data_IF_766277620332
#
_entry.id   IF_766277620332
#
_cell.length_a   1.000
_cell.length_b   1.000
_cell.length_c   1.000
_cell.angle_alpha   90.00
_cell.angle_beta   90.00
_cell.angle_gamma   90.00
#
_symmetry.space_group_name_H-M   'P 1'
#
loop_
_entity.id
_entity.type
_entity.pdbx_description
1 polymer ?
#
# COMPACT_ATOMS: atom_id res chain seq x y z
N UNK A 1 7.58 -2.96 -20.00
CA UNK A 1 7.47 -2.27 -19.57
C UNK A 1 6.02 -1.06 -19.70
N UNK A 2 5.90 -1.06 -21.04
CA UNK A 2 4.72 0.30 -21.16
C UNK A 2 3.61 -0.72 -21.61
N UNK A 3 3.90 -1.60 -22.31
CA UNK A 3 2.51 -2.60 -21.88
C UNK A 3 2.17 -2.59 -21.21
N UNK A 4 2.66 -3.06 -19.95
CA UNK A 4 2.23 -3.36 -18.60
C UNK A 4 1.40 -2.28 -18.05
N UNK A 5 2.22 -0.96 -18.09
CA UNK A 5 1.49 0.13 -17.90
C UNK A 5 0.24 0.47 -18.20
N UNK A 6 0.00 0.20 -19.24
CA UNK A 6 -1.11 0.45 -20.64
C UNK A 6 -2.58 -0.76 -19.80
N UNK A 7 -1.79 -1.88 -19.45
CA UNK A 7 -3.09 -2.93 -18.89
C UNK A 7 -3.25 -2.83 -17.64
N UNK A 8 -2.55 -2.40 -16.86
CA UNK A 8 -3.03 -1.72 -15.69
C UNK A 8 -4.05 -0.72 -15.69
N UNK A 9 -3.65 0.45 -16.62
CA UNK A 9 -4.58 1.61 -16.41
C UNK A 9 -5.99 0.88 -17.04
N UNK A 10 -5.81 0.10 -17.80
CA UNK A 10 -7.06 -0.35 -18.78
C UNK A 10 -7.88 -1.02 -17.27
N UNK A 11 -7.26 -2.01 -16.35
CA UNK A 11 -7.77 -3.01 -15.53
C UNK A 11 -8.24 -1.90 -14.33
N UNK A 12 -7.68 -1.08 -13.81
CA UNK A 12 -8.17 -0.25 -13.47
C UNK A 12 -8.94 0.96 -13.31
N UNK A 13 -9.82 1.38 -15.01
CA UNK A 13 -10.25 2.13 -15.11
C UNK A 13 -11.40 1.11 -15.27
N UNK A 14 -11.42 -0.10 -15.77
CA UNK A 14 -12.84 -1.17 -15.62
C UNK A 14 -13.25 -1.42 -13.94
N UNK A 15 -12.46 -1.47 -13.44
CA UNK A 15 -12.47 -2.03 -11.71
C UNK A 15 -11.57 -1.98 -11.00
N UNK A 16 -11.48 -0.54 -10.35
CA UNK A 16 -10.60 -0.18 -9.41
C UNK A 16 -10.18 -1.30 -8.03
N UNK A 17 -11.32 -1.35 -7.91
CA UNK A 17 -11.78 -2.71 -6.61
C UNK A 17 -10.88 -3.57 -6.66
N UNK A 18 -11.55 -4.48 -8.33
CA UNK A 18 -10.21 -5.71 -9.12
C UNK A 18 -9.42 -5.58 -8.86
N UNK A 19 -8.40 -4.48 -9.25
CA UNK A 19 -7.36 -3.43 -9.71
C UNK A 19 -6.97 -3.98 -8.55
N UNK A 20 -6.91 -3.72 -7.22
CA UNK A 20 -6.24 -3.75 -5.91
C UNK A 20 -6.41 -4.95 -5.37
N UNK A 21 -7.53 -5.83 -5.92
CA UNK A 21 -7.63 -7.40 -4.97
C UNK A 21 -6.26 -8.26 -6.25
N UNK A 22 -5.80 -7.53 -6.97
CA UNK A 22 -5.04 -8.53 -8.02
C UNK A 22 -3.51 -7.99 -7.33
N UNK A 23 -3.54 -6.07 -7.24
CA UNK A 23 -2.47 -6.12 -6.69
C UNK A 23 -2.12 -6.75 -5.60
N UNK A 24 -2.64 -7.06 -4.51
CA UNK A 24 -2.74 -7.72 -2.83
C UNK A 24 -2.23 -9.18 -3.46
N UNK A 25 -3.00 -9.46 -4.38
CA UNK A 25 -2.78 -11.15 -4.61
C UNK A 25 -1.17 -11.54 -5.09
N UNK A 26 -1.29 -10.79 -6.20
CA UNK A 26 0.99 -10.47 -6.26
C UNK A 26 1.46 -10.08 -5.19
N UNK A 27 1.22 -9.15 -4.39
CA UNK A 27 2.12 -8.91 -3.43
C UNK A 27 2.26 -10.43 -2.56
N UNK A 28 1.08 -10.77 -2.31
CA UNK A 28 1.46 -11.94 -1.36
C UNK A 28 2.13 -13.22 -1.85
N UNK A 29 2.17 -13.61 -3.43
CA UNK A 29 2.84 -14.63 -4.33
C UNK A 29 3.81 -14.46 -4.66
N UNK A 30 4.50 -12.87 -4.26
CA UNK A 30 5.68 -12.86 -4.74
C UNK A 30 6.94 -13.42 -3.92
N UNK A 31 8.11 -13.84 -3.52
CA UNK A 31 8.86 -14.56 -2.68
C UNK A 31 10.24 -13.98 -3.16
N UNK A 32 10.66 -13.15 -1.91
CA UNK A 32 10.16 -12.70 -0.57
C UNK A 32 8.27 -11.90 -0.94
N UNK A 33 7.81 -11.53 0.18
CA UNK A 33 6.72 -11.03 -0.36
C UNK A 33 6.75 -9.53 -0.37
N UNK A 34 6.28 -9.15 -0.86
CA UNK A 34 6.16 -7.29 -1.10
C UNK A 34 5.62 -6.72 0.33
N UNK A 35 6.03 -6.70 0.91
CA UNK A 35 5.47 -6.23 2.19
C UNK A 35 5.09 -4.45 1.87
N UNK A 36 5.99 -3.67 1.03
CA UNK A 36 5.59 -2.73 0.80
C UNK A 36 4.07 -2.19 0.49
N UNK A 37 4.47 -3.40 -1.37
CA UNK A 37 3.01 -3.03 -1.69
C UNK A 37 1.60 -3.58 -0.99
N UNK A 38 1.84 -4.45 -0.41
CA UNK A 38 0.67 -4.89 0.72
C UNK A 38 0.38 -3.83 1.47
N UNK A 39 1.06 -3.41 2.65
CA UNK A 39 1.40 -2.62 3.58
C UNK A 39 0.32 -1.16 2.94
N UNK A 40 0.99 -0.62 1.74
CA UNK A 40 0.23 0.41 1.49
C UNK A 40 -0.89 1.00 0.88
N UNK A 41 -1.24 -0.48 0.24
CA UNK A 41 -2.39 -0.84 -0.53
C UNK A 41 -3.42 -0.98 0.75
N UNK A 42 -3.52 -1.74 1.12
CA UNK A 42 -4.11 -1.77 2.90
C UNK A 42 -4.81 -0.50 3.22
N UNK A 43 -3.57 0.03 3.55
CA UNK A 43 -3.67 1.18 4.84
C UNK A 43 -4.75 2.25 3.71
N UNK A 44 -3.93 2.29 1.93
CA UNK A 44 -4.33 3.70 1.93
C UNK A 44 -5.60 3.45 1.21
N UNK A 45 -6.40 2.04 0.85
CA UNK A 45 -7.57 2.08 0.78
C UNK A 45 -8.83 1.98 2.17
N UNK A 46 -7.81 1.77 3.48
CA UNK A 46 -8.71 1.39 4.77
C UNK A 46 -9.89 2.24 5.10
N UNK A 47 -10.31 3.18 4.94
CA UNK A 47 -10.89 4.80 5.12
C UNK A 47 -12.05 4.25 3.76
N UNK A 48 -11.54 3.97 2.60
CA UNK A 48 -12.47 4.26 1.32
C UNK A 48 -12.69 3.57 0.83
N UNK A 49 -12.38 2.11 0.39
CA UNK A 49 -12.98 1.25 -0.58
C UNK A 49 -12.33 -0.33 0.24
N UNK A 50 -11.86 -0.78 1.03
CA UNK A 50 -11.02 -1.63 1.43
C UNK A 50 -12.10 -2.68 1.96
N UNK A 51 -13.45 -2.53 2.08
CA UNK A 51 -14.38 -3.10 2.20
C UNK A 51 -14.97 -4.03 0.78
N UNK A 52 -14.83 -3.47 -0.39
CA UNK A 52 -15.43 -3.47 -1.56
C UNK A 52 -14.61 -4.43 -2.38
N UNK A 53 -13.06 -3.77 -2.17
CA UNK A 53 -11.53 -4.67 -2.49
C UNK A 53 -11.69 -5.96 -1.76
N UNK A 54 -11.70 -6.16 -0.76
CA UNK A 54 -11.94 -7.16 0.32
C UNK A 54 -13.20 -8.42 -0.73
N UNK A 55 -14.22 -7.71 -1.01
CA UNK A 55 -15.33 -8.72 -1.47
C UNK A 55 -14.88 -9.29 -2.88
N UNK A 56 -14.51 -7.88 -3.65
CA UNK A 56 -13.96 -8.62 -5.10
C UNK A 56 -12.64 -9.19 -4.83
N UNK A 57 -11.71 -9.23 -4.54
CA UNK A 57 -10.88 -10.18 -3.79
C UNK A 57 -11.56 -11.62 -3.61
N UNK A 58 -12.43 -12.07 -2.73
CA UNK A 58 -12.69 -12.87 -2.27
C UNK A 58 -13.51 -13.82 -3.93
N UNK A 59 -14.14 -12.78 -4.61
CA UNK A 59 -14.83 -13.50 -5.77
C UNK A 59 -13.99 -14.10 -6.76
N UNK A 60 -12.74 -13.03 -6.57
CA UNK A 60 -11.91 -13.24 -7.72
C UNK A 60 -10.77 -15.07 -7.69
N UNK A 61 -10.38 -15.22 -5.94
CA UNK A 61 -9.84 -16.39 -5.01
C UNK A 61 -10.34 -17.27 -4.92
N UNK A 62 -11.78 -17.36 -4.76
CA UNK A 62 -12.87 -18.14 -3.81
C UNK A 62 -11.93 -18.33 -2.42
N UNK A 63 -11.44 -17.35 -2.04
CA UNK A 63 -10.64 -16.95 -0.61
C UNK A 63 -10.76 -15.53 -0.15
N UNK A 64 -10.87 -15.76 0.89
CA UNK A 64 -10.81 -14.41 1.98
C UNK A 64 -9.36 -13.61 1.90
N UNK A 65 -9.60 -12.27 1.96
CA UNK A 65 -7.90 -11.69 1.79
C UNK A 65 -7.56 -11.95 3.12
N UNK A 66 -8.24 -12.14 4.10
CA UNK A 66 -7.79 -12.60 5.82
C UNK A 66 -7.07 -13.75 5.62
N UNK A 67 -8.27 -14.76 5.01
CA UNK A 67 -7.34 -16.40 5.15
C UNK A 67 -5.84 -16.49 4.15
N UNK A 68 -6.25 -15.89 3.73
CA UNK A 68 -4.93 -15.40 2.36
C UNK A 68 -3.87 -15.11 3.36
N UNK A 69 -3.70 -13.58 3.89
CA UNK A 69 -2.83 -13.01 4.95
C UNK A 69 -2.58 -13.90 6.15
N UNK A 70 -3.64 -14.89 6.55
CA UNK A 70 -3.27 -15.38 7.61
C UNK A 70 -2.31 -16.27 7.39
N UNK A 71 -2.57 -17.21 6.01
CA UNK A 71 -1.40 -18.62 6.15
C UNK A 71 -0.63 -17.73 5.20
N UNK A 72 -0.54 -17.05 4.52
CA UNK A 72 1.23 -16.60 3.83
C UNK A 72 2.03 -15.87 4.72
N UNK A 73 1.47 -15.02 5.68
CA UNK A 73 2.30 -14.15 6.42
C UNK A 73 3.14 -14.86 8.04
N UNK A 74 4.29 -15.32 7.60
CA UNK A 74 4.69 -15.58 8.49
C UNK A 74 5.56 -15.00 9.59
N UNK A 75 5.21 -14.36 10.81
CA UNK A 75 5.85 -13.39 11.84
C UNK A 75 7.59 -14.12 11.75
N UNK A 76 8.38 -15.47 11.47
CA UNK A 76 9.38 -15.51 11.03
C UNK A 76 9.73 -14.91 9.96
N UNK A 77 8.94 -14.19 9.16
CA UNK A 77 9.80 -13.92 8.23
C UNK A 77 9.86 -12.29 8.34
N UNK A 78 8.76 -11.46 8.88
CA UNK A 78 8.77 -10.14 9.65
C UNK A 78 10.10 -9.98 10.64
N UNK A 79 9.89 -10.72 11.64
CA UNK A 79 11.04 -10.85 12.54
C UNK A 79 12.81 -11.34 11.83
N UNK A 80 13.04 -11.19 10.70
CA UNK A 80 14.11 -11.54 10.01
C UNK A 80 14.39 -10.18 9.46
N UNK A 81 13.22 -9.35 9.11
CA UNK A 81 13.34 -7.90 8.41
C UNK A 81 13.86 -6.91 9.40
N UNK A 82 12.79 -7.06 10.53
CA UNK A 82 13.39 -6.43 11.58
C UNK A 82 15.44 -6.78 12.55
N UNK A 83 15.29 -7.88 12.48
CA UNK A 83 16.64 -8.55 12.78
C UNK A 83 17.69 -7.90 11.83
N UNK A 84 17.30 -7.76 10.59
CA UNK A 84 18.19 -7.48 9.27
C UNK A 84 18.24 -5.99 9.34
N UNK A 85 17.14 -4.91 10.11
CA UNK A 85 17.31 -3.44 10.23
C UNK A 85 18.73 -3.40 11.19
N UNK A 86 18.40 -4.36 12.39
CA UNK A 86 19.03 -4.00 13.27
C UNK A 86 20.58 -4.35 12.82
N UNK A 87 20.69 -5.33 12.45
CA UNK A 87 21.99 -6.17 12.21
C UNK A 87 22.55 -5.12 10.96
N UNK A 88 22.12 -4.46 10.39
CA UNK A 88 22.31 -3.86 9.13
C UNK A 88 22.38 -1.65 9.66
N UNK A 89 23.29 -2.29 11.26
CA UNK A 89 24.05 -0.34 11.11
C UNK A 89 25.06 -0.14 10.29
N UNK A 90 25.52 -1.46 9.99
CA UNK A 90 26.37 -0.91 8.88
C UNK A 90 25.51 -0.83 7.51
N UNK A 91 25.22 0.00 6.85
CA UNK A 91 24.66 -0.12 5.35
C UNK A 91 24.49 -0.92 4.27
N UNK A 92 23.00 -0.24 3.84
CA UNK A 92 22.40 -1.19 2.89
C UNK A 92 21.95 -0.14 1.64
N UNK A 93 22.75 0.58 0.88
CA UNK A 93 22.14 1.19 -0.15
C UNK A 93 21.80 0.16 -1.28
N UNK A 94 20.67 -0.26 -1.54
CA UNK A 94 20.76 -1.19 -2.92
C UNK A 94 21.12 -0.74 -3.45
N UNK A 95 22.16 -1.82 -4.16
CA UNK A 95 22.99 -1.51 -5.46
C UNK A 95 22.31 -2.41 -6.46
N UNK A 96 21.44 -1.53 -6.89
CA UNK A 96 20.90 -1.60 -8.62
C UNK A 96 20.43 0.08 -8.41
N UNK A 97 21.73 0.84 -9.35
CA UNK A 97 21.54 2.26 -9.47
C UNK A 97 21.08 2.31 -10.77
N UNK A 98 19.81 1.91 -11.17
CA UNK A 98 19.50 3.17 -12.38
C UNK A 98 19.00 4.14 -11.90
N UNK A 99 19.87 5.16 -11.96
CA UNK A 99 19.16 6.96 -11.85
C UNK A 99 18.73 7.24 -12.92
N UNK A 100 17.33 7.68 -13.09
CA UNK A 100 16.97 8.33 -14.35
C UNK A 100 16.76 9.59 -13.47
N UNK A 101 17.80 10.29 -13.87
CA UNK A 101 17.13 11.75 -13.98
C UNK A 101 16.26 11.83 -14.82
N UNK A 102 15.10 12.66 -14.12
CA UNK A 102 13.73 13.25 -14.88
C UNK A 102 13.69 14.70 -14.29
N UNK A 103 14.61 15.81 -15.71
CA UNK A 103 14.57 17.13 -15.38
C UNK A 103 13.30 17.72 -15.26
N UNK A 104 13.40 19.31 -15.15
CA UNK A 104 12.46 19.86 -15.11
C UNK A 104 11.57 20.14 -16.38
N UNK A 105 10.60 20.21 -16.55
CA UNK A 105 9.60 21.40 -16.95
C UNK A 105 8.24 21.37 -16.79
N UNK A 106 8.19 23.00 -16.41
CA UNK A 106 7.24 23.57 -16.14
C UNK A 106 6.07 23.42 -16.93
N UNK A 107 4.50 23.67 -16.62
CA UNK A 107 3.51 24.33 -17.29
C UNK A 107 2.41 25.01 -16.53
N UNK A 108 2.23 26.00 -15.57
CA UNK A 108 0.91 26.17 -15.47
C UNK A 108 -0.42 26.62 -16.42
N UNK A 109 -1.40 26.41 -16.20
CA UNK A 109 -2.55 26.60 -16.23
C UNK A 109 -4.07 26.67 -15.37
N UNK A 110 -3.98 27.61 -14.73
CA UNK A 110 -5.82 28.31 -14.38
C UNK A 110 -6.77 27.80 -13.89
N UNK A 111 -6.43 26.90 -12.60
CA UNK A 111 -7.35 26.10 -11.78
C UNK A 111 -7.23 26.18 -10.39
N UNK A 112 -6.74 27.58 -10.28
CA UNK A 112 -6.10 27.41 -8.70
C UNK A 112 -6.91 27.68 -7.37
N UNK A 113 -8.30 28.37 -7.45
CA UNK A 113 -8.86 28.35 -6.06
C UNK A 113 -9.91 27.74 -5.96
N UNK A 114 -9.94 26.44 -7.05
CA UNK A 114 -11.26 25.76 -6.46
C UNK A 114 -10.61 23.90 -5.84
N UNK A 115 -9.00 24.09 -6.51
CA UNK A 115 -8.15 22.76 -6.08
C UNK A 115 -8.06 22.70 -4.96
N UNK A 116 -7.04 24.07 -4.70
CA UNK A 116 -6.40 24.51 -3.00
C UNK A 116 -7.58 24.22 -2.04
N UNK A 117 -8.70 24.34 -2.01
CA UNK A 117 -9.77 23.97 -0.87
C UNK A 117 -9.68 22.55 -1.00
N UNK A 118 -9.95 21.89 -2.16
CA UNK A 118 -10.10 20.47 -2.11
C UNK A 118 -8.82 19.85 -1.69
N UNK A 119 -7.83 20.38 -2.68
CA UNK A 119 -6.36 20.05 -1.76
C UNK A 119 -6.29 19.24 -0.46
N UNK A 120 -6.87 20.89 0.16
CA UNK A 120 -6.62 21.21 1.78
C UNK A 120 -8.03 19.95 2.67
N UNK A 121 -9.11 20.30 2.30
CA UNK A 121 -10.38 18.82 2.84
C UNK A 121 -9.07 17.98 2.33
N UNK A 122 -9.09 17.57 1.68
CA UNK A 122 -8.29 16.15 1.07
C UNK A 122 -6.79 15.92 1.93
N UNK A 123 -6.21 16.69 2.09
CA UNK A 123 -4.99 16.62 3.09
C UNK A 123 -5.58 16.88 4.32
N UNK A 124 -6.23 17.16 4.59
CA UNK A 124 -7.04 17.06 6.21
C UNK A 124 -7.60 16.22 6.39
N UNK A 125 -8.38 15.24 5.53
CA UNK A 125 -8.64 13.84 6.08
C UNK A 125 -7.91 13.18 5.47
N UNK A 126 -6.54 13.15 5.08
CA UNK A 126 -5.63 12.53 5.05
C UNK A 126 -4.92 12.13 6.43
N UNK A 127 -4.49 13.48 6.81
CA UNK A 127 -3.87 13.66 7.85
C UNK A 127 -4.47 12.93 8.99
N UNK A 128 -5.99 13.24 9.36
CA UNK A 128 -6.79 13.31 10.27
C UNK A 128 -6.98 11.22 9.78
N UNK A 129 -7.10 10.87 8.70
CA UNK A 129 -6.99 9.44 8.78
C UNK A 129 -5.83 8.46 8.97
N UNK A 130 -4.46 8.63 8.90
CA UNK A 130 -3.61 8.68 9.14
C UNK A 130 -3.28 8.49 10.56
N UNK A 131 -3.71 9.34 11.09
CA UNK A 131 -3.47 9.43 12.58
C UNK A 131 -4.68 8.39 13.37
N UNK A 132 -5.56 8.40 12.67
CA UNK A 132 -6.60 7.01 12.87
C UNK A 132 -5.88 5.75 12.89
N UNK A 133 -4.95 5.97 11.87
CA UNK A 133 -4.95 3.97 11.52
C UNK A 133 -3.72 4.06 12.30
N UNK A 134 -3.00 5.16 12.43
CA UNK A 134 -2.07 4.86 13.86
C UNK A 134 -2.66 4.73 15.29
N UNK A 135 -3.38 5.46 15.48
CA UNK A 135 -4.44 5.03 16.80
C UNK A 135 -5.00 3.68 17.20
N UNK A 136 -5.45 3.14 15.80
CA UNK A 136 -5.87 1.63 15.43
C UNK A 136 -4.54 0.88 15.90
N UNK A 137 -3.63 1.00 15.36
CA UNK A 137 -2.12 0.54 15.87
C UNK A 137 -1.61 0.58 17.24
N UNK A 138 -1.69 1.61 17.50
CA UNK A 138 -1.16 1.97 18.89
C UNK A 138 -2.04 1.14 20.35
N UNK A 139 -3.25 1.24 19.99
CA UNK A 139 -4.43 0.42 20.86
C UNK A 139 -4.02 -0.90 20.45
N UNK A 140 -3.89 -1.40 19.17
CA UNK A 140 -3.55 -2.66 19.17
C UNK A 140 -2.49 -3.50 19.78
N UNK A 141 -0.81 -2.48 20.21
CA UNK A 141 -0.30 -2.36 20.45
C UNK A 141 0.07 -2.80 22.28
N UNK A 142 -1.22 -1.65 22.78
CA UNK A 142 -1.08 -1.41 23.83
C UNK A 142 -1.91 -2.33 24.56
N UNK A 143 -3.21 -2.98 24.01
CA UNK A 143 -4.00 -4.54 24.57
C UNK A 143 -2.76 -5.19 24.62
N UNK A 144 -1.72 -5.47 23.91
CA UNK A 144 -0.72 -6.79 23.64
C UNK A 144 -0.31 -6.99 25.15
N UNK A 145 0.23 -5.38 25.49
CA UNK A 145 1.17 -4.97 26.58
C UNK A 145 0.32 -4.99 27.98
N UNK A 146 -0.60 -5.36 28.18
CA UNK A 146 -1.78 -5.23 29.64
C UNK A 146 -2.56 -7.05 29.80
N UNK A 147 -1.61 -8.12 29.09
CA UNK A 147 -2.11 -9.52 30.03
C UNK A 147 -0.48 -9.95 30.07
#
# INVERSE_FOLDING_TARGET
>A
MLEDCYVRIVEYTRSPSGYHAKILRQALDKKPIDYTTLIRTIIGHECKDLSEVKLEYSKMYDETLHQTIEHRIDITEIKKIFVMIIATGDDLTPKNSEEVSFGDRDRSSSTGTALSAITSKTMEMKSRHSLHVLEKFVKIFKIRHSN
#
